data_IF_953628797958
#
_entry.id   IF_953628797958
#
_cell.length_a   1.000
_cell.length_b   1.000
_cell.length_c   1.000
_cell.angle_alpha   90.00
_cell.angle_beta   90.00
_cell.angle_gamma   90.00
#
_symmetry.space_group_name_H-M   'P 1'
#
loop_
_entity.id
_entity.type
_entity.pdbx_description
1 polymer ?
#
# COMPACT_ATOMS: atom_id res chain seq x y z
N UNK A 1 60.40 -44.48 40.90
CA UNK A 1 58.82 -44.01 40.94
C UNK A 1 58.87 -42.94 40.08
N UNK A 2 58.51 -42.86 39.15
CA UNK A 2 57.15 -43.34 38.02
C UNK A 2 56.19 -42.94 39.67
N UNK A 3 55.05 -41.79 39.53
CA UNK A 3 54.36 -41.38 37.75
C UNK A 3 54.42 -39.96 37.58
N UNK A 4 54.58 -39.54 36.56
CA UNK A 4 53.76 -39.17 35.44
C UNK A 4 52.47 -37.85 35.57
N UNK A 5 52.42 -36.70 35.46
CA UNK A 5 52.15 -35.92 34.10
C UNK A 5 51.64 -36.63 33.16
N UNK A 6 50.08 -35.73 33.09
CA UNK A 6 49.76 -35.42 31.24
C UNK A 6 48.23 -35.53 31.80
N UNK A 7 47.89 -34.47 30.70
CA UNK A 7 46.79 -34.11 30.51
C UNK A 7 45.75 -32.89 30.60
N UNK A 8 46.30 -31.44 30.60
CA UNK A 8 45.87 -30.90 29.10
C UNK A 8 44.84 -31.15 28.73
N UNK A 9 43.59 -30.41 28.52
CA UNK A 9 42.92 -30.16 27.77
C UNK A 9 41.43 -30.26 27.33
N UNK A 10 40.33 -30.57 27.85
CA UNK A 10 38.94 -31.05 27.57
C UNK A 10 38.47 -30.43 29.34
N UNK A 11 37.21 -29.65 28.64
CA UNK A 11 35.91 -29.31 29.64
C UNK A 11 36.10 -27.69 28.92
N UNK A 12 36.24 -27.04 28.41
CA UNK A 12 36.05 -26.13 27.52
C UNK A 12 35.48 -26.09 26.65
N UNK A 13 34.65 -27.23 26.79
CA UNK A 13 33.60 -27.60 25.75
C UNK A 13 32.01 -27.87 25.87
N UNK A 14 31.48 -27.28 26.54
CA UNK A 14 29.82 -27.62 26.69
C UNK A 14 29.17 -26.95 25.85
N UNK A 15 29.23 -27.49 24.97
CA UNK A 15 28.79 -27.50 23.23
C UNK A 15 26.88 -26.79 23.98
N UNK A 16 26.93 -25.01 23.96
CA UNK A 16 25.26 -24.64 23.77
C UNK A 16 24.81 -25.29 22.85
N UNK A 17 24.55 -26.31 22.82
CA UNK A 17 23.42 -27.37 21.66
C UNK A 17 22.11 -26.85 22.15
N UNK A 18 21.85 -25.54 21.90
CA UNK A 18 20.27 -25.19 22.03
C UNK A 18 20.18 -24.24 20.53
N UNK A 19 20.72 -24.55 19.59
CA UNK A 19 19.88 -23.41 18.27
C UNK A 19 19.01 -24.44 18.26
N UNK A 20 17.56 -24.38 19.24
CA UNK A 20 16.38 -24.13 19.18
C UNK A 20 16.55 -23.42 17.52
N UNK A 21 15.39 -23.66 16.68
CA UNK A 21 14.64 -22.29 15.97
C UNK A 21 13.63 -21.54 16.90
N UNK A 22 14.61 -20.76 17.40
CA UNK A 22 14.05 -19.20 18.12
C UNK A 22 13.46 -18.83 16.71
N UNK A 23 12.44 -18.99 16.03
CA UNK A 23 11.77 -17.54 15.37
C UNK A 23 11.80 -16.41 16.88
N UNK A 24 12.26 -15.43 16.89
CA UNK A 24 11.91 -14.22 17.73
C UNK A 24 10.99 -13.90 17.36
N UNK A 25 9.81 -14.51 18.38
CA UNK A 25 8.41 -13.63 17.43
C UNK A 25 8.90 -12.36 18.15
N UNK A 26 9.09 -11.49 17.47
CA UNK A 26 9.35 -9.86 17.29
C UNK A 26 8.02 -9.42 17.90
N UNK A 27 7.99 -8.94 19.42
CA UNK A 27 6.76 -8.41 19.85
C UNK A 27 6.45 -6.76 18.90
N UNK A 28 5.20 -6.83 18.22
CA UNK A 28 5.01 -5.62 17.48
C UNK A 28 4.54 -5.05 19.15
N UNK A 29 5.61 -3.67 18.51
CA UNK A 29 5.04 -2.79 19.52
C UNK A 29 3.43 -2.05 19.54
N UNK A 30 2.81 -1.76 20.66
CA UNK A 30 1.97 -1.24 20.60
C UNK A 30 1.55 0.62 20.13
N UNK A 31 0.99 0.73 19.55
CA UNK A 31 1.47 2.43 19.25
C UNK A 31 0.53 2.98 20.36
N UNK A 32 0.92 4.25 21.02
CA UNK A 32 -0.04 5.26 21.99
C UNK A 32 -0.47 6.27 21.45
N UNK A 33 -0.11 6.17 20.20
CA UNK A 33 -0.87 7.15 19.61
C UNK A 33 -0.16 7.76 19.07
N UNK A 34 1.36 8.43 19.19
CA UNK A 34 2.49 9.35 19.13
C UNK A 34 2.78 8.98 17.44
N UNK A 35 2.89 9.66 16.29
CA UNK A 35 3.52 9.37 14.96
C UNK A 35 4.41 8.89 14.73
N UNK A 36 5.62 8.48 16.32
CA UNK A 36 6.89 7.60 16.16
C UNK A 36 6.17 6.30 16.69
N UNK A 37 5.05 6.13 17.29
CA UNK A 37 4.51 5.01 17.92
C UNK A 37 3.90 4.15 16.59
N UNK A 38 3.24 4.75 16.04
CA UNK A 38 2.59 4.24 14.68
C UNK A 38 3.82 3.93 13.81
N UNK A 39 4.37 4.65 13.29
CA UNK A 39 5.87 4.78 12.40
C UNK A 39 6.21 2.96 12.81
N UNK A 40 6.23 3.31 13.95
CA UNK A 40 7.61 1.58 14.81
C UNK A 40 6.55 0.58 14.48
N UNK A 41 5.26 0.36 14.62
CA UNK A 41 4.31 -0.62 14.71
C UNK A 41 4.12 -0.70 12.97
N UNK A 42 4.16 0.27 12.26
CA UNK A 42 3.77 -0.66 10.58
C UNK A 42 5.15 -0.60 10.13
N UNK A 43 6.74 -0.51 10.51
CA UNK A 43 7.45 -1.31 9.96
C UNK A 43 7.75 -2.65 10.95
N UNK A 44 7.15 -2.78 11.74
CA UNK A 44 7.24 -4.34 12.55
C UNK A 44 5.88 -5.32 11.31
N UNK A 45 5.22 -4.62 11.11
CA UNK A 45 4.40 -5.36 9.86
C UNK A 45 4.70 -5.21 8.26
N UNK A 46 5.41 -4.56 8.35
CA UNK A 46 6.17 -5.09 6.50
C UNK A 46 6.70 -5.72 6.42
N UNK A 47 6.01 -6.54 5.64
CA UNK A 47 6.67 -7.62 4.25
C UNK A 47 8.07 -7.21 4.23
N UNK A 48 8.48 -8.25 4.50
CA UNK A 48 10.02 -8.14 3.92
C UNK A 48 10.18 -8.72 2.01
N UNK A 49 9.66 -7.46 1.09
CA UNK A 49 9.02 -7.77 0.07
C UNK A 49 9.86 -6.17 -0.82
N UNK A 50 10.78 -6.10 -1.63
CA UNK A 50 10.79 -4.93 -2.50
C UNK A 50 9.53 -4.81 -2.77
N UNK A 51 9.11 -3.52 -2.77
CA UNK A 51 8.04 -2.84 -3.31
C UNK A 51 8.26 -2.25 -4.79
N UNK A 52 7.18 -2.78 -5.32
CA UNK A 52 7.25 -2.74 -7.06
C UNK A 52 5.79 -1.58 -6.85
N UNK A 53 5.86 -0.39 -7.81
CA UNK A 53 4.39 0.20 -7.85
C UNK A 53 3.66 -0.45 -8.45
N UNK A 54 2.38 -0.40 -8.93
CA UNK A 54 1.74 -1.14 -10.06
C UNK A 54 1.75 -0.48 -11.45
N UNK A 55 2.11 -1.31 -12.96
CA UNK A 55 2.33 -1.08 -13.76
C UNK A 55 1.57 0.30 -14.17
N UNK A 56 1.73 1.37 -15.10
CA UNK A 56 1.42 2.52 -15.82
C UNK A 56 1.26 3.54 -14.89
N UNK A 57 0.70 4.59 -15.39
CA UNK A 57 1.15 5.98 -15.42
C UNK A 57 -0.27 6.38 -13.87
N UNK A 58 0.15 7.25 -13.10
CA UNK A 58 -0.38 7.39 -11.61
C UNK A 58 -2.21 8.15 -12.42
N UNK A 59 -1.80 9.21 -13.51
CA UNK A 59 -2.92 10.09 -14.02
C UNK A 59 -3.94 9.01 -14.75
N UNK A 60 -3.55 7.90 -15.27
CA UNK A 60 -4.30 7.31 -15.87
C UNK A 60 -4.90 6.45 -14.79
N UNK A 61 -5.13 5.83 -13.83
CA UNK A 61 -5.48 5.53 -12.45
C UNK A 61 -6.26 6.67 -11.67
N UNK A 62 -5.65 7.56 -12.06
CA UNK A 62 -6.59 8.53 -11.26
C UNK A 62 -7.71 9.27 -12.20
N UNK A 63 -8.04 8.77 -13.26
CA UNK A 63 -8.61 9.12 -14.69
C UNK A 63 -9.61 7.98 -14.31
N UNK A 64 -9.35 6.80 -14.36
CA UNK A 64 -9.94 5.43 -13.98
C UNK A 64 -11.06 5.43 -12.76
N UNK A 65 -9.96 6.31 -11.44
CA UNK A 65 -10.92 6.52 -9.88
C UNK A 65 -12.11 7.16 -10.55
N UNK A 66 -11.55 8.46 -11.06
CA UNK A 66 -12.78 9.33 -11.07
C UNK A 66 -13.49 9.42 -12.23
N UNK A 67 -13.63 8.81 -13.22
CA UNK A 67 -14.36 7.92 -14.23
C UNK A 67 -15.55 7.40 -13.49
N UNK A 68 -14.78 5.82 -12.74
CA UNK A 68 -16.15 5.24 -11.40
C UNK A 68 -16.83 5.90 -10.63
N UNK A 69 -16.29 7.18 -9.73
CA UNK A 69 -16.68 7.61 -9.13
C UNK A 69 -18.09 8.34 -9.79
N UNK A 70 -17.61 9.59 -10.51
CA UNK A 70 -18.76 10.19 -11.51
C UNK A 70 -19.95 9.35 -11.80
N UNK A 71 -19.65 7.75 -12.86
CA UNK A 71 -20.48 6.49 -12.80
C UNK A 71 -21.09 6.41 -11.59
N UNK A 72 -20.83 6.32 -10.45
CA UNK A 72 -21.38 5.49 -9.21
C UNK A 72 -22.41 7.25 -8.35
N UNK A 73 -21.70 8.27 -8.90
CA UNK A 73 -22.61 9.33 -7.96
C UNK A 73 -23.53 9.94 -8.69
N UNK A 74 -23.62 9.91 -10.43
CA UNK A 74 -24.91 9.81 -11.17
C UNK A 74 -26.09 9.13 -10.68
N UNK A 75 -25.40 7.22 -12.00
CA UNK A 75 -26.19 6.66 -11.89
C UNK A 75 -26.86 5.70 -10.72
N UNK A 76 -26.14 5.91 -9.91
CA UNK A 76 -26.51 5.19 -7.85
C UNK A 76 -26.84 5.70 -7.53
N UNK A 77 -26.05 7.30 -6.81
CA UNK A 77 -26.43 7.82 -6.09
C UNK A 77 -27.52 8.93 -6.56
N UNK A 78 -27.63 9.55 -7.90
CA UNK A 78 -28.80 10.01 -8.69
C UNK A 78 -28.04 11.46 -8.22
N UNK A 79 -26.59 11.80 -7.92
CA UNK A 79 -26.30 13.29 -7.87
C UNK A 79 -26.54 13.60 -9.82
N UNK A 80 -26.33 15.04 -9.71
CA UNK A 80 -26.21 15.92 -10.85
C UNK A 80 -24.53 15.62 -11.37
N UNK A 81 -24.24 15.47 -12.86
CA UNK A 81 -23.17 15.00 -12.61
C UNK A 81 -22.13 16.12 -12.64
N UNK A 82 -22.41 17.58 -13.12
CA UNK A 82 -21.51 18.88 -12.23
C UNK A 82 -21.19 18.94 -10.88
N UNK A 83 -22.49 18.53 -10.59
CA UNK A 83 -22.08 18.96 -8.87
C UNK A 83 -20.83 17.21 -8.18
N UNK A 84 -21.28 15.98 -8.82
CA UNK A 84 -20.24 14.89 -8.41
C UNK A 84 -19.27 15.11 -9.09
N UNK A 85 -19.19 15.65 -10.05
CA UNK A 85 -17.37 16.24 -10.54
C UNK A 85 -16.73 16.66 -9.51
N UNK A 86 -17.17 17.78 -9.31
CA UNK A 86 -17.13 19.19 -8.50
C UNK A 86 -16.95 18.50 -7.32
N UNK A 87 -17.14 17.27 -6.03
CA UNK A 87 -17.32 17.48 -4.98
C UNK A 87 -16.55 15.84 -4.36
N UNK A 88 -17.12 15.31 -5.37
CA UNK A 88 -17.13 13.33 -4.92
C UNK A 88 -15.22 13.33 -5.70
N UNK A 89 -14.82 11.94 -4.61
CA UNK A 89 -13.82 11.14 -5.17
C UNK A 89 -12.71 11.66 -5.01
N UNK A 90 -12.36 12.76 -4.23
CA UNK A 90 -11.05 14.00 -4.19
C UNK A 90 -9.64 12.93 -3.45
N UNK A 91 -10.44 11.53 -2.85
CA UNK A 91 -9.41 10.68 -2.23
C UNK A 91 -8.67 9.74 -3.24
N UNK A 92 -9.17 9.71 -4.54
CA UNK A 92 -8.91 8.67 -5.78
C UNK A 92 -8.08 9.23 -6.66
N UNK A 93 -9.16 10.43 -6.78
CA UNK A 93 -8.58 11.73 -8.03
C UNK A 93 -8.57 12.98 -7.25
N UNK A 94 -6.98 13.21 -7.20
CA UNK A 94 -6.90 14.53 -6.49
C UNK A 94 -7.56 15.51 -7.61
N UNK A 95 -8.40 16.63 -6.82
CA UNK A 95 -9.17 17.54 -7.79
C UNK A 95 -8.42 18.80 -8.60
N UNK A 96 -6.46 18.48 -8.46
CA UNK A 96 -5.98 19.34 -9.18
C UNK A 96 -5.75 18.64 -10.83
N UNK A 97 -5.43 17.15 -10.27
CA UNK A 97 -5.33 16.05 -11.33
C UNK A 97 -6.72 16.17 -12.57
N UNK A 98 -7.82 16.29 -11.96
CA UNK A 98 -8.87 16.09 -13.00
C UNK A 98 -8.92 17.27 -14.21
N UNK A 99 -7.82 18.54 -13.91
CA UNK A 99 -7.87 19.28 -15.03
C UNK A 99 -7.17 19.00 -16.00
N UNK A 100 -6.35 17.50 -16.36
CA UNK A 100 -6.21 16.88 -17.45
C UNK A 100 -7.50 15.89 -18.20
N UNK A 101 -8.54 16.20 -17.63
CA UNK A 101 -9.44 15.43 -18.29
C UNK A 101 -9.87 16.53 -19.67
N UNK A 102 -10.13 16.13 -20.39
CA UNK A 102 -9.76 16.93 -21.73
C UNK A 102 -11.53 16.94 -22.26
N UNK A 103 -11.72 15.69 -22.27
CA UNK A 103 -13.36 15.41 -22.62
C UNK A 103 -14.26 14.56 -21.79
N UNK A 104 -15.30 14.88 -21.24
CA UNK A 104 -15.93 13.76 -20.25
C UNK A 104 -17.49 14.05 -20.56
N UNK A 105 -17.91 12.39 -20.76
CA UNK A 105 -19.11 12.01 -21.37
C UNK A 105 -19.76 11.95 -20.88
N UNK A 106 -21.27 11.92 -20.55
CA UNK A 106 -21.64 11.10 -19.23
C UNK A 106 -23.34 11.06 -20.26
N UNK A 107 -23.31 9.39 -20.21
CA UNK A 107 -24.26 8.81 -21.55
C UNK A 107 -24.98 8.34 -20.61
N UNK A 108 -26.69 8.93 -20.92
CA UNK A 108 -27.44 8.51 -19.63
C UNK A 108 -28.09 7.62 -20.50
N UNK A 109 -28.64 7.32 -21.80
CA UNK A 109 -29.12 5.98 -21.99
C UNK A 109 -28.41 4.93 -21.66
N UNK A 110 -26.92 4.95 -21.46
CA UNK A 110 -26.46 3.67 -21.74
C UNK A 110 -25.62 3.73 -20.14
N UNK A 111 -26.00 4.37 -19.49
CA UNK A 111 -25.49 4.73 -18.16
C UNK A 111 -23.70 4.66 -17.86
N UNK A 112 -23.14 5.48 -18.44
CA UNK A 112 -22.27 4.90 -18.94
C UNK A 112 -21.27 6.81 -18.68
N UNK A 113 -20.37 6.66 -18.22
CA UNK A 113 -19.44 7.54 -17.93
C UNK A 113 -17.89 7.47 -18.66
N UNK A 114 -17.39 8.37 -19.57
CA UNK A 114 -16.36 8.19 -20.18
C UNK A 114 -15.43 9.32 -19.91
N UNK A 115 -14.05 8.81 -19.64
CA UNK A 115 -13.07 10.44 -19.62
C UNK A 115 -11.90 10.45 -20.23
N UNK A 116 -11.98 11.02 -21.11
CA UNK A 116 -10.40 11.22 -22.02
C UNK A 116 -9.21 11.87 -21.67
N UNK A 117 -8.36 11.82 -21.76
CA UNK A 117 -6.97 12.89 -21.39
C UNK A 117 -6.22 13.16 -22.87
N UNK A 118 -5.99 13.79 -23.07
CA UNK A 118 -4.73 14.31 -23.80
C UNK A 118 -3.84 13.72 -24.64
N UNK A 119 -3.33 12.38 -23.77
CA UNK A 119 -2.88 11.40 -24.68
C UNK A 119 -3.53 10.63 -25.65
N UNK A 120 -5.05 10.56 -25.25
CA UNK A 120 -6.25 10.01 -26.19
C UNK A 120 -6.49 8.66 -25.64
N UNK A 121 -6.19 8.39 -24.12
CA UNK A 121 -6.59 6.95 -23.43
C UNK A 121 -7.98 7.51 -23.04
N UNK A 122 -8.98 6.91 -23.13
CA UNK A 122 -10.38 6.72 -22.51
C UNK A 122 -10.23 5.79 -21.47
N UNK A 123 -11.09 6.15 -20.28
CA UNK A 123 -10.81 5.77 -18.70
C UNK A 123 -12.87 5.25 -18.60
#
# INVERSE_FOLDING_TARGET
MRTASSIKTLLFSTCFLSVACGVAEEEIPNADGSTESLIARAQAFELNTEYSPPPGEALHHQTAGFAKILCSGVFITGLDAADAAANVGGFISPFDERAHVVDTVVDYEQERVALTLSDGVTR
#
